data_IF_481338288617
#
_entry.id   IF_481338288617
#
_cell.length_a   1.000
_cell.length_b   1.000
_cell.length_c   1.000
_cell.angle_alpha   90.00
_cell.angle_beta   90.00
_cell.angle_gamma   90.00
#
_symmetry.space_group_name_H-M   'P 1'
#
loop_
_entity.id
_entity.type
_entity.pdbx_description
1 polymer ?
#
# COMPACT_ATOMS: atom_id res chain seq x y z
N UNK A 1 -16.58 -60.58 17.33
CA UNK A 1 -17.86 -60.46 16.66
C UNK A 1 -17.82 -58.91 16.56
N UNK A 2 -17.77 -57.78 15.51
CA UNK A 2 -17.45 -56.58 15.56
C UNK A 2 -18.42 -55.48 15.96
N UNK A 3 -17.82 -54.61 16.44
CA UNK A 3 -17.60 -52.98 16.49
C UNK A 3 -18.58 -52.48 15.47
N UNK A 4 -19.22 -51.42 16.11
CA UNK A 4 -20.10 -50.70 15.53
C UNK A 4 -19.30 -49.32 15.53
N UNK A 5 -18.97 -48.44 14.13
CA UNK A 5 -18.44 -47.18 14.08
C UNK A 5 -19.18 -46.47 13.51
N UNK A 6 -19.64 -45.10 14.63
CA UNK A 6 -20.07 -43.98 13.91
C UNK A 6 -19.31 -43.08 12.78
N UNK A 7 -19.70 -42.75 11.87
CA UNK A 7 -19.53 -42.14 11.00
C UNK A 7 -19.39 -40.36 11.17
N UNK A 8 -18.66 -39.73 11.68
CA UNK A 8 -19.08 -38.52 11.38
C UNK A 8 -18.20 -37.91 10.24
N UNK A 9 -19.06 -37.09 9.36
CA UNK A 9 -18.94 -36.74 8.08
C UNK A 9 -18.18 -35.10 8.25
N UNK A 10 -17.04 -34.38 8.42
CA UNK A 10 -17.03 -33.18 8.66
C UNK A 10 -17.47 -32.19 7.12
N UNK A 11 -18.21 -31.60 7.54
CA UNK A 11 -18.94 -30.30 6.40
C UNK A 11 -17.60 -29.54 5.74
N UNK A 12 -17.63 -29.52 4.58
CA UNK A 12 -16.89 -28.62 3.58
C UNK A 12 -17.79 -27.45 3.70
N UNK A 13 -16.90 -26.17 4.41
CA UNK A 13 -17.43 -24.53 4.40
C UNK A 13 -16.84 -24.11 2.80
N UNK A 14 -17.74 -23.81 1.62
CA UNK A 14 -17.12 -23.42 0.77
C UNK A 14 -16.76 -21.95 0.95
N UNK A 15 -15.38 -21.60 0.99
CA UNK A 15 -15.36 -20.28 0.72
C UNK A 15 -14.98 -19.50 -0.71
N UNK A 16 -16.23 -19.07 -0.96
CA UNK A 16 -16.43 -18.12 -2.32
C UNK A 16 -15.33 -17.35 -2.27
N UNK A 17 -14.04 -17.03 -2.34
CA UNK A 17 -13.13 -16.37 -3.36
C UNK A 17 -13.44 -16.11 -4.80
N UNK A 18 -13.78 -14.80 -5.06
CA UNK A 18 -13.18 -14.63 -6.64
C UNK A 18 -12.36 -14.49 -7.07
N UNK A 19 -11.25 -15.67 -7.61
CA UNK A 19 -10.24 -15.29 -7.67
C UNK A 19 -9.82 -15.01 -9.53
N UNK A 20 -10.06 -13.40 -9.87
CA UNK A 20 -9.49 -12.87 -10.50
C UNK A 20 -7.84 -13.30 -11.23
N UNK A 21 -7.74 -14.34 -12.12
CA UNK A 21 -6.68 -14.86 -12.37
C UNK A 21 -5.57 -13.65 -12.94
N UNK A 22 -4.38 -13.33 -12.52
CA UNK A 22 -4.04 -12.41 -12.85
C UNK A 22 -2.95 -13.41 -14.21
N UNK A 23 -2.68 -12.12 -14.70
CA UNK A 23 -2.03 -12.48 -16.16
C UNK A 23 -0.66 -13.21 -16.06
N UNK A 24 -0.17 -14.38 -16.49
CA UNK A 24 1.18 -14.51 -17.07
C UNK A 24 1.73 -13.55 -17.98
N UNK A 25 2.49 -12.55 -17.50
CA UNK A 25 3.01 -11.38 -17.94
C UNK A 25 4.53 -11.71 -18.49
N UNK A 26 4.46 -11.92 -20.13
CA UNK A 26 5.74 -11.84 -20.48
C UNK A 26 7.05 -11.17 -20.73
N UNK A 27 7.85 -11.61 -20.31
CA UNK A 27 9.38 -10.59 -20.21
C UNK A 27 9.99 -9.42 -21.54
N UNK A 28 10.08 -8.84 -21.15
CA UNK A 28 10.86 -7.44 -22.10
C UNK A 28 11.13 -6.54 -21.84
N UNK A 29 11.88 -6.20 -21.10
CA UNK A 29 12.08 -4.39 -20.26
C UNK A 29 13.50 -4.21 -20.24
N UNK A 30 13.98 -2.96 -21.12
CA UNK A 30 15.03 -3.07 -21.09
C UNK A 30 16.31 -2.50 -19.62
N UNK A 31 16.96 -3.11 -20.02
CA UNK A 31 17.99 -2.37 -18.71
C UNK A 31 18.31 -1.06 -18.28
N UNK A 32 17.83 -0.02 -17.54
CA UNK A 32 18.72 0.92 -16.85
C UNK A 32 17.46 2.14 -16.48
N UNK A 33 16.31 2.28 -17.32
CA UNK A 33 15.35 3.06 -17.10
C UNK A 33 14.30 2.37 -16.29
N UNK A 34 13.88 1.14 -16.73
CA UNK A 34 13.45 0.55 -15.40
C UNK A 34 13.36 0.19 -14.21
N UNK A 35 14.02 1.01 -13.33
CA UNK A 35 14.75 0.34 -11.99
C UNK A 35 14.02 1.64 -11.19
N UNK A 36 12.88 2.10 -11.36
CA UNK A 36 11.77 2.97 -10.58
C UNK A 36 10.49 3.30 -10.99
N UNK A 37 9.93 2.46 -10.15
CA UNK A 37 8.22 2.79 -10.85
C UNK A 37 7.43 4.08 -10.35
N UNK A 38 6.90 4.92 -11.21
CA UNK A 38 6.35 6.01 -11.07
C UNK A 38 5.55 6.28 -10.11
N UNK A 39 5.76 7.02 -9.43
CA UNK A 39 5.00 7.94 -8.34
C UNK A 39 4.55 9.80 -8.44
N UNK A 40 3.56 9.81 -8.25
CA UNK A 40 2.63 11.11 -8.20
C UNK A 40 4.05 12.27 -7.83
N UNK A 41 4.32 13.67 -8.46
CA UNK A 41 5.09 14.36 -8.40
C UNK A 41 5.02 15.00 -6.87
N UNK A 42 4.21 14.86 -6.23
CA UNK A 42 4.10 15.46 -4.23
C UNK A 42 4.72 14.41 -3.67
N UNK A 43 4.51 12.84 -4.30
CA UNK A 43 5.41 12.21 -3.44
C UNK A 43 6.71 11.49 -3.55
N UNK A 44 6.81 11.99 -4.94
CA UNK A 44 8.28 11.43 -5.83
C UNK A 44 9.78 12.54 -5.06
N UNK A 45 8.91 13.83 -4.35
CA UNK A 45 9.51 14.93 -3.65
C UNK A 45 9.89 14.84 -2.18
N UNK A 46 9.39 13.29 -1.34
CA UNK A 46 9.50 12.89 -0.18
C UNK A 46 10.29 11.86 0.13
N UNK A 47 10.74 11.10 -1.49
CA UNK A 47 10.75 10.13 -1.71
C UNK A 47 13.01 9.90 -2.09
N UNK A 48 13.18 8.77 -1.45
CA UNK A 48 14.63 9.26 -1.65
C UNK A 48 15.13 9.18 -3.17
N UNK A 49 14.49 8.99 -4.01
CA UNK A 49 14.05 8.50 -5.61
C UNK A 49 13.22 9.48 -6.25
N UNK A 50 13.17 9.30 -7.65
CA UNK A 50 11.99 10.19 -8.25
C UNK A 50 10.75 9.19 -8.30
N UNK A 51 10.90 7.90 -7.35
CA UNK A 51 9.62 7.20 -7.19
C UNK A 51 9.68 5.92 -6.75
N UNK A 52 9.14 4.80 -6.93
CA UNK A 52 9.61 3.71 -6.07
C UNK A 52 10.91 3.07 -6.26
N UNK A 53 11.91 2.67 -6.01
CA UNK A 53 12.58 1.70 -6.45
C UNK A 53 12.43 0.77 -6.75
N UNK A 54 12.24 -0.48 -7.95
CA UNK A 54 12.26 -1.61 -7.86
C UNK A 54 13.50 -2.81 -6.68
N UNK A 55 12.56 -3.65 -6.05
CA UNK A 55 13.31 -4.30 -5.64
C UNK A 55 13.28 -3.59 -3.97
N UNK A 56 12.95 -2.13 -3.63
CA UNK A 56 13.21 -1.65 -2.33
C UNK A 56 11.80 -2.28 -1.70
N UNK A 57 12.06 -1.88 -0.47
CA UNK A 57 10.92 -2.11 1.14
C UNK A 57 10.69 -0.89 1.47
N UNK A 58 9.61 -0.30 1.42
CA UNK A 58 8.73 0.74 1.47
C UNK A 58 7.70 0.53 2.77
N UNK A 59 7.87 0.96 3.73
CA UNK A 59 7.07 0.52 4.83
C UNK A 59 5.84 1.78 4.92
N UNK A 60 4.39 1.97 4.95
CA UNK A 60 3.71 2.76 5.26
C UNK A 60 3.03 2.48 6.39
N UNK A 61 2.51 3.30 6.98
CA UNK A 61 2.42 3.56 8.69
C UNK A 61 0.99 4.23 8.83
N UNK A 62 -0.10 3.62 9.04
CA UNK A 62 -1.56 4.66 9.17
C UNK A 62 -2.02 4.91 8.91
N UNK A 63 -1.66 5.04 6.99
CA UNK A 63 -2.55 5.94 6.23
C UNK A 63 -2.74 5.11 4.84
N UNK A 64 -3.93 4.53 4.90
CA UNK A 64 -4.30 3.81 3.43
C UNK A 64 -4.41 4.34 2.16
N UNK A 65 -4.56 6.04 2.56
CA UNK A 65 -4.76 7.17 1.83
C UNK A 65 -3.26 7.18 0.79
N UNK A 66 -2.38 7.16 1.89
CA UNK A 66 -1.15 7.30 1.26
C UNK A 66 -0.50 5.51 0.76
N UNK A 67 -1.09 4.36 1.27
CA UNK A 67 -0.91 3.84 0.08
C UNK A 67 -1.21 3.77 -1.22
N UNK A 68 -2.14 3.83 -1.28
CA UNK A 68 -3.49 4.19 -2.31
C UNK A 68 -2.47 5.04 -3.51
N UNK A 69 -2.22 6.23 -2.82
CA UNK A 69 -1.50 7.20 -3.44
C UNK A 69 -0.59 6.40 -4.19
N UNK A 70 0.80 5.73 -3.42
CA UNK A 70 2.01 4.80 -3.81
C UNK A 70 1.55 3.88 -5.38
N UNK A 71 0.49 3.63 -4.97
CA UNK A 71 -0.19 2.50 -6.14
C UNK A 71 0.01 3.30 -7.32
N UNK A 72 -0.87 4.52 -7.17
CA UNK A 72 -1.67 5.17 -8.28
C UNK A 72 -1.19 4.83 -9.63
N UNK A 73 0.08 5.76 -9.53
CA UNK A 73 0.65 6.15 -11.23
C UNK A 73 1.25 4.92 -11.79
N UNK A 74 1.96 4.17 -10.53
CA UNK A 74 2.57 2.78 -11.24
C UNK A 74 1.64 2.18 -11.68
N UNK A 75 0.54 1.92 -11.30
CA UNK A 75 -0.50 0.88 -11.69
C UNK A 75 -1.45 1.78 -12.94
N UNK A 76 -1.54 2.87 -12.94
CA UNK A 76 -1.86 3.76 -14.16
C UNK A 76 -0.97 3.78 -15.30
N UNK A 77 0.32 3.53 -14.85
CA UNK A 77 1.35 3.28 -15.99
C UNK A 77 1.30 1.94 -16.10
N UNK A 78 0.80 1.12 -16.36
CA UNK A 78 0.43 -0.61 -16.72
C UNK A 78 0.88 -1.53 -15.26
N UNK A 79 2.01 -0.94 -14.34
CA UNK A 79 1.89 -1.85 -13.64
C UNK A 79 1.08 -2.72 -12.69
N UNK A 80 1.44 -4.23 -12.29
CA UNK A 80 0.63 -4.66 -11.62
C UNK A 80 1.05 -4.34 -10.10
N UNK A 81 -0.28 -4.17 -9.14
CA UNK A 81 0.09 -4.42 -7.74
C UNK A 81 -0.98 -5.17 -7.25
N UNK A 82 -0.84 -6.04 -6.02
CA UNK A 82 -1.27 -7.00 -5.35
C UNK A 82 -1.49 -6.24 -3.27
N UNK A 83 -2.09 -6.38 -3.18
CA UNK A 83 -3.16 -6.17 -1.59
C UNK A 83 -3.43 -7.61 -1.18
N UNK A 84 -2.63 -7.63 0.05
CA UNK A 84 -2.42 -8.66 0.97
C UNK A 84 -3.09 -8.67 2.51
N UNK A 85 -3.66 -9.31 2.97
CA UNK A 85 -3.80 -9.22 4.53
C UNK A 85 -4.56 -8.06 5.14
N UNK A 86 -4.62 -7.03 3.94
CA UNK A 86 -5.11 -5.61 4.52
C UNK A 86 -6.83 -5.86 4.41
N UNK A 87 -7.78 -6.10 5.48
CA UNK A 87 -8.80 -5.91 5.81
C UNK A 87 -9.71 -4.47 6.01
N UNK A 88 -10.60 -4.20 5.31
CA UNK A 88 -11.64 -3.20 4.83
C UNK A 88 -10.83 -2.00 3.83
N UNK A 89 -10.63 -2.53 2.71
CA UNK A 89 -9.68 -1.73 2.22
C UNK A 89 -10.70 -0.86 1.62
N UNK A 90 -11.30 0.24 1.03
CA UNK A 90 -12.19 0.76 0.05
C UNK A 90 -11.57 0.55 -1.75
N UNK A 91 -12.35 -0.64 -2.08
CA UNK A 91 -11.85 -0.23 -3.83
C UNK A 91 -12.31 1.14 -4.21
N UNK A 92 -13.63 1.59 -4.09
CA UNK A 92 -13.51 3.05 -4.53
C UNK A 92 -12.81 4.00 -4.29
N UNK A 93 -12.02 3.93 -2.72
CA UNK A 93 -11.23 5.28 -2.24
C UNK A 93 -9.72 4.78 -3.27
N UNK A 94 -9.95 3.62 -3.26
CA UNK A 94 -8.32 3.29 -4.11
C UNK A 94 -8.57 3.87 -5.73
N UNK A 95 -9.72 3.21 -6.45
CA UNK A 95 -10.23 4.39 -7.45
C UNK A 95 -10.29 5.63 -7.27
N UNK A 96 -10.68 6.40 -6.75
CA UNK A 96 -10.55 8.00 -6.82
C UNK A 96 -9.43 8.41 -6.22
N UNK A 97 -8.55 8.13 -5.93
CA UNK A 97 -7.14 7.94 -5.30
C UNK A 97 -6.37 8.17 -6.74
N UNK A 98 -6.82 7.46 -8.24
CA UNK A 98 -6.28 6.90 -9.31
C UNK A 98 -5.80 5.67 -9.27
N UNK A 99 -6.20 4.66 -8.26
CA UNK A 99 -5.28 3.50 -8.71
C UNK A 99 -6.32 2.62 -10.16
N UNK A 100 -5.25 2.30 -10.76
CA UNK A 100 -6.28 1.21 -11.80
C UNK A 100 -6.38 0.23 -11.08
N UNK A 101 -8.16 -0.39 -10.95
CA UNK A 101 -8.59 -1.41 -10.44
C UNK A 101 -8.58 -2.85 -11.48
N UNK A 102 -7.86 -2.33 -12.72
CA UNK A 102 -7.95 -3.82 -13.77
C UNK A 102 -6.69 -4.18 -13.32
N UNK A 103 -5.62 -3.47 -12.67
CA UNK A 103 -3.85 -4.04 -12.52
C UNK A 103 -4.11 -4.23 -10.90
N UNK A 104 -5.03 -4.16 -10.35
CA UNK A 104 -5.29 -4.47 -8.78
C UNK A 104 -5.60 -5.85 -7.88
N UNK A 105 -5.03 -6.53 -7.82
CA UNK A 105 -5.27 -8.29 -7.21
C UNK A 105 -5.45 -7.72 -5.66
N UNK A 106 -6.38 -8.21 -5.04
CA UNK A 106 -6.56 -8.18 -3.86
C UNK A 106 -6.73 -9.62 -3.06
N UNK A 107 -6.15 -9.81 -1.95
CA UNK A 107 -6.14 -11.06 -1.40
C UNK A 107 -6.50 -10.57 0.32
N UNK A 108 -8.03 -10.20 0.44
CA UNK A 108 -8.43 -9.64 2.15
C UNK A 108 -7.49 -11.02 2.99
N UNK A 109 -7.60 -12.28 2.85
CA UNK A 109 -7.55 -13.09 3.82
C UNK A 109 -6.35 -14.10 3.00
N UNK A 110 -5.43 -14.17 3.20
CA UNK A 110 -4.44 -15.17 2.83
C UNK A 110 -4.15 -16.54 3.65
N UNK A 111 -4.74 -16.75 4.04
CA UNK A 111 -5.15 -17.75 4.89
C UNK A 111 -3.71 -17.97 5.91
N UNK A 112 -3.94 -19.63 5.65
CA UNK A 112 -2.51 -20.39 6.77
C UNK A 112 -1.13 -19.61 6.21
N UNK A 113 -0.62 -19.42 4.97
CA UNK A 113 0.25 -19.22 4.47
C UNK A 113 0.56 -17.57 3.72
N UNK A 114 0.58 -16.97 4.89
CA UNK A 114 0.48 -15.37 4.58
C UNK A 114 1.84 -15.11 3.60
N UNK A 115 2.51 -16.03 4.56
CA UNK A 115 4.46 -15.81 3.77
C UNK A 115 4.62 -16.01 2.21
N UNK A 116 4.29 -17.70 2.09
CA UNK A 116 4.06 -18.12 1.03
C UNK A 116 3.44 -17.35 -0.27
N UNK A 117 2.38 -16.80 0.44
CA UNK A 117 1.11 -16.06 -0.99
C UNK A 117 2.13 -14.78 -0.77
N UNK A 118 2.13 -13.86 -0.16
CA UNK A 118 3.38 -12.84 -0.05
C UNK A 118 4.46 -12.93 -1.11
N UNK A 119 5.49 -13.98 -1.07
CA UNK A 119 6.55 -14.83 -1.87
C UNK A 119 6.08 -14.71 -3.29
N UNK A 120 5.08 -15.55 -3.62
CA UNK A 120 4.38 -16.10 -4.90
C UNK A 120 4.05 -14.84 -5.54
N UNK A 121 3.52 -13.94 -5.17
CA UNK A 121 3.12 -12.78 -5.53
C UNK A 121 4.31 -11.51 -6.22
N UNK A 122 5.00 -11.66 -5.21
CA UNK A 122 6.38 -10.96 -5.44
C UNK A 122 7.22 -11.04 -6.28
N UNK A 123 6.72 -13.15 -7.16
CA UNK A 123 7.85 -13.05 -8.52
C UNK A 123 6.79 -12.76 -9.64
N UNK A 124 5.62 -12.76 -9.55
CA UNK A 124 5.17 -11.89 -10.77
C UNK A 124 4.44 -10.61 -10.74
N UNK A 125 4.54 -10.07 -9.57
CA UNK A 125 3.58 -8.54 -9.33
C UNK A 125 4.76 -7.30 -9.18
N UNK A 126 4.56 -6.30 -9.90
CA UNK A 126 5.62 -4.89 -9.68
C UNK A 126 5.14 -4.54 -8.16
N UNK A 127 4.14 -4.73 -7.30
CA UNK A 127 4.17 -3.56 -6.03
C UNK A 127 3.15 -4.31 -5.19
N UNK A 128 3.92 -4.71 -4.29
CA UNK A 128 3.02 -5.95 -3.22
C UNK A 128 3.07 -5.74 -1.46
N UNK A 129 1.67 -5.06 -1.52
CA UNK A 129 1.39 -4.84 -0.16
C UNK A 129 0.85 -5.26 0.82
N UNK A 130 1.74 -5.37 2.07
CA UNK A 130 1.65 -6.72 2.97
C UNK A 130 0.61 -5.95 4.10
N UNK A 131 -0.56 -6.34 4.79
CA UNK A 131 -0.88 -5.87 5.64
C UNK A 131 -0.69 -6.88 6.78
N UNK A 132 -1.16 -6.31 7.92
CA UNK A 132 -1.10 -7.20 9.07
C UNK A 132 0.64 -7.21 9.35
N UNK A 133 1.59 -6.36 8.86
CA UNK A 133 2.95 -6.88 8.96
C UNK A 133 3.52 -7.04 10.43
N UNK A 134 2.70 -6.91 11.73
CA UNK A 134 3.57 -7.30 12.91
C UNK A 134 3.24 -8.63 12.96
N UNK A 135 1.97 -9.30 12.40
CA UNK A 135 2.13 -11.14 12.45
C UNK A 135 3.27 -11.66 11.76
N UNK A 136 4.03 -11.19 10.86
CA UNK A 136 5.30 -11.49 9.70
C UNK A 136 6.21 -11.65 11.21
N UNK A 137 7.06 -12.65 11.35
CA UNK A 137 8.39 -12.84 11.67
C UNK A 137 9.46 -12.04 11.16
N UNK A 138 10.45 -11.75 11.86
CA UNK A 138 11.38 -10.83 11.35
C UNK A 138 12.34 -11.18 10.27
N UNK A 139 12.67 -12.41 10.39
CA UNK A 139 13.46 -13.70 9.62
C UNK A 139 12.31 -14.01 8.16
N UNK A 140 11.64 -13.68 8.36
CA UNK A 140 10.06 -13.91 7.28
C UNK A 140 10.02 -12.71 6.51
N UNK A 141 10.22 -11.59 7.73
CA UNK A 141 10.05 -10.16 6.98
C UNK A 141 11.92 -9.92 5.79
N UNK A 142 12.89 -9.86 6.71
CA UNK A 142 13.86 -10.09 5.67
C UNK A 142 14.16 -11.19 4.90
N UNK A 143 13.20 -12.50 4.75
CA UNK A 143 13.51 -12.83 3.52
C UNK A 143 12.43 -12.84 2.71
N UNK A 144 11.19 -12.06 3.41
CA UNK A 144 10.61 -11.29 2.00
C UNK A 144 11.36 -10.04 1.29
N UNK A 145 11.79 -9.09 2.08
CA UNK A 145 12.87 -8.44 1.15
C UNK A 145 13.38 -8.35 0.70
N UNK A 146 14.73 -9.71 0.55
CA UNK A 146 15.55 -10.21 -0.16
C UNK A 146 14.92 -10.67 -1.47
N UNK A 147 13.47 -11.39 -1.15
CA UNK A 147 12.87 -11.96 -2.30
C UNK A 147 12.61 -10.78 -3.27
N UNK A 148 11.91 -9.22 -2.83
CA UNK A 148 11.40 -8.48 -3.24
C UNK A 148 13.09 -7.76 -4.42
N UNK A 149 14.10 -7.55 -3.65
CA UNK A 149 15.18 -7.14 -4.31
C UNK A 149 15.69 -8.40 -5.79
N UNK A 150 15.60 -9.32 -5.71
CA UNK A 150 16.01 -10.35 -6.30
C UNK A 150 14.97 -10.71 -7.51
N UNK A 151 13.48 -10.35 -7.50
CA UNK A 151 12.81 -10.32 -8.46
C UNK A 151 12.36 -8.84 -8.91
N UNK A 152 12.77 -7.81 -8.54
CA UNK A 152 12.80 -6.40 -8.83
C UNK A 152 11.37 -5.82 -8.59
N UNK A 153 10.28 -6.54 -7.33
CA UNK A 153 9.12 -6.03 -7.18
C UNK A 153 9.61 -5.45 -6.08
N UNK A 154 8.24 -3.90 -5.74
CA UNK A 154 8.20 -3.26 -4.97
C UNK A 154 7.43 -4.20 -3.48
N UNK A 155 8.46 -3.95 -2.33
CA UNK A 155 7.28 -4.75 -1.25
C UNK A 155 7.04 -3.23 -0.63
N UNK A 156 5.45 -3.03 0.19
CA UNK A 156 5.10 -2.17 0.56
C UNK A 156 4.37 -2.77 1.56
N UNK A 157 5.29 -2.98 2.98
CA UNK A 157 4.33 -3.30 4.03
C UNK A 157 3.31 -2.20 4.54
N UNK A 158 2.39 -2.40 5.09
CA UNK A 158 1.23 -1.82 6.21
C UNK A 158 1.90 -1.56 7.41
N UNK A 159 2.71 -1.10 8.33
CA UNK A 159 3.08 -1.11 9.38
C UNK A 159 4.72 -1.82 9.47
N UNK A 160 5.02 -1.90 10.56
CA UNK A 160 6.57 -1.77 10.80
C UNK A 160 6.91 -3.30 10.57
N UNK A 161 8.14 -3.06 9.67
CA UNK A 161 8.69 -4.20 8.84
C UNK A 161 10.72 -4.35 9.21
N UNK A 162 10.69 -5.59 9.30
CA UNK A 162 12.26 -5.78 9.52
C UNK A 162 13.22 -4.78 8.31
N UNK A 163 14.28 -4.14 8.24
CA UNK A 163 14.93 -3.95 7.41
C UNK A 163 14.26 -3.17 6.04
N UNK A 164 13.17 -2.71 6.51
CA UNK A 164 12.67 -1.41 5.78
C UNK A 164 13.45 -0.32 5.00
N UNK A 165 13.90 -0.01 4.18
CA UNK A 165 14.86 1.06 3.72
C UNK A 165 14.17 2.40 3.83
N UNK A 166 12.94 2.43 3.34
CA UNK A 166 12.20 3.43 3.78
C UNK A 166 11.21 3.44 4.41
N UNK A 167 10.68 4.41 5.50
CA UNK A 167 9.69 3.98 6.06
C UNK A 167 8.55 5.75 5.96
N UNK A 168 7.40 5.48 5.78
CA UNK A 168 6.86 6.72 5.37
C UNK A 168 5.48 7.02 6.60
N UNK A 169 5.36 8.08 6.97
CA UNK A 169 4.08 8.15 7.75
C UNK A 169 3.33 9.42 7.73
N UNK A 170 2.09 9.08 7.89
CA UNK A 170 1.42 10.69 7.85
C UNK A 170 1.05 11.21 9.23
N UNK A 171 1.17 12.28 8.90
CA UNK A 171 1.16 13.18 10.54
C UNK A 171 0.57 14.51 10.44
N UNK A 172 0.08 15.86 11.30
CA UNK A 172 -0.29 16.72 11.09
C UNK A 172 -1.55 17.05 10.24
N UNK A 173 -2.87 16.09 10.61
CA UNK A 173 -3.74 16.18 9.67
C UNK A 173 -4.69 17.29 10.04
N UNK A 174 -4.95 18.05 9.17
CA UNK A 174 -5.52 19.43 8.89
C UNK A 174 -6.91 19.06 7.75
N UNK A 175 -7.86 18.73 8.21
CA UNK A 175 -9.26 18.64 7.10
C UNK A 175 -10.25 19.85 7.03
N UNK A 176 -10.69 19.86 5.60
CA UNK A 176 -11.45 20.82 4.79
C UNK A 176 -12.50 20.22 4.20
N UNK A 177 -14.06 21.29 3.91
CA UNK A 177 -14.99 21.02 3.69
C UNK A 177 -16.12 21.33 3.99
N UNK A 178 -16.22 21.38 5.29
CA UNK A 178 -17.52 21.63 6.53
C UNK A 178 -17.93 23.39 6.01
N UNK A 179 -17.52 23.96 5.24
CA UNK A 179 -17.77 25.73 5.01
C UNK A 179 -18.19 26.36 6.32
N UNK A 180 -19.60 26.49 6.86
CA UNK A 180 -20.07 27.11 7.74
C UNK A 180 -20.59 26.71 8.82
N UNK A 181 -19.83 25.25 8.91
CA UNK A 181 -19.94 24.47 9.67
C UNK A 181 -21.21 23.13 8.94
N UNK A 182 -21.77 23.24 8.03
CA UNK A 182 -22.01 21.92 7.55
C UNK A 182 -21.80 21.47 6.12
N UNK A 183 -21.82 20.61 5.79
CA UNK A 183 -21.66 19.68 4.70
C UNK A 183 -20.66 18.47 4.93
N UNK A 184 -19.82 18.43 4.01
CA UNK A 184 -19.07 16.65 3.99
C UNK A 184 -17.35 17.12 3.73
N UNK A 185 -16.30 16.42 4.86
CA UNK A 185 -15.20 16.53 4.65
C UNK A 185 -14.75 16.35 3.15
N UNK A 186 -14.09 17.25 2.41
CA UNK A 186 -13.78 16.91 1.13
C UNK A 186 -12.03 16.37 0.93
N UNK A 187 -11.49 17.47 1.78
CA UNK A 187 -9.90 17.38 1.35
C UNK A 187 -9.19 17.39 3.00
N UNK A 188 -8.00 16.40 2.73
CA UNK A 188 -7.42 16.26 3.91
C UNK A 188 -5.93 16.88 3.96
N UNK A 189 -4.91 18.05 4.39
CA UNK A 189 -3.73 18.25 4.53
C UNK A 189 -3.35 17.53 5.66
N UNK A 190 -1.67 16.33 4.85
CA UNK A 190 -1.42 16.11 6.06
C UNK A 190 0.22 16.21 5.74
N UNK A 191 0.79 16.28 6.59
CA UNK A 191 2.48 16.15 6.64
C UNK A 191 2.98 14.78 6.31
N UNK A 192 3.24 14.06 5.42
CA UNK A 192 4.30 12.84 4.93
C UNK A 192 5.59 13.05 5.35
N UNK A 193 5.98 12.04 6.44
CA UNK A 193 7.21 12.33 6.51
C UNK A 193 7.96 10.98 6.40
N UNK A 194 9.30 10.93 5.60
CA UNK A 194 10.13 9.90 5.26
C UNK A 194 10.97 9.60 5.88
N UNK A 195 11.49 8.55 6.16
CA UNK A 195 12.71 8.31 7.02
C UNK A 195 13.31 6.80 7.04
N UNK A 196 14.51 6.38 7.57
CA UNK A 196 14.85 4.84 7.40
C UNK A 196 15.89 5.04 7.09
N UNK A 197 16.81 4.11 6.54
CA UNK A 197 18.04 3.76 6.03
C UNK A 197 18.71 3.85 4.56
N UNK A 198 20.05 3.89 4.40
CA UNK A 198 21.10 4.56 3.59
C UNK A 198 20.34 5.47 2.78
N UNK A 199 19.92 5.70 1.61
CA UNK A 199 19.72 6.54 1.25
C UNK A 199 17.94 7.59 1.75
N UNK A 200 17.22 6.61 2.23
CA UNK A 200 16.30 7.57 3.51
C UNK A 200 16.53 7.67 4.96
N UNK A 201 18.02 7.79 5.11
CA UNK A 201 18.73 8.28 6.37
C UNK A 201 18.46 9.53 6.87
N UNK A 202 18.89 10.75 5.77
CA UNK A 202 18.55 11.80 5.62
C UNK A 202 17.33 11.90 5.86
N UNK A 203 16.27 12.28 7.10
CA UNK A 203 14.20 12.33 7.11
C UNK A 203 14.14 13.71 6.12
N UNK A 204 13.35 13.53 5.62
CA UNK A 204 12.29 14.10 4.41
C UNK A 204 10.95 14.54 4.91
N UNK A 205 10.22 15.55 4.68
CA UNK A 205 8.85 15.87 4.82
C UNK A 205 8.24 16.49 3.83
N UNK A 206 7.35 16.15 3.20
CA UNK A 206 6.32 17.01 2.12
C UNK A 206 4.85 17.22 3.16
N UNK A 207 4.21 18.69 2.38
CA UNK A 207 2.94 18.74 2.89
C UNK A 207 2.13 17.94 1.60
N UNK A 208 1.27 17.73 1.73
CA UNK A 208 0.37 17.22 0.38
C UNK A 208 -1.16 16.97 1.07
N UNK A 209 -2.20 17.27 0.25
CA UNK A 209 -3.63 16.87 -0.11
C UNK A 209 -3.84 15.08 -0.42
N UNK A 210 -4.39 14.54 1.18
CA UNK A 210 -4.41 13.39 0.59
C UNK A 210 -5.73 12.50 2.06
N UNK A 211 -6.91 12.65 1.36
CA UNK A 211 -6.96 12.95 -0.06
C UNK A 211 -6.95 14.23 -0.20
N UNK A 212 -7.27 14.70 -1.63
CA UNK A 212 -7.25 15.72 -2.41
C UNK A 212 -8.97 16.06 -2.67
N UNK A 213 -8.94 16.89 -3.79
CA UNK A 213 -10.79 17.28 -4.29
C UNK A 213 -10.56 15.90 -5.19
N UNK A 214 -11.58 15.40 -5.33
CA UNK A 214 -11.94 14.29 -6.14
C UNK A 214 -11.25 12.96 -5.98
N UNK A 215 -10.23 12.79 -4.74
CA UNK A 215 -9.65 11.34 -3.71
C UNK A 215 -8.33 11.46 -4.54
N UNK A 216 -7.66 12.21 -5.34
CA UNK A 216 -6.25 11.74 -5.85
C UNK A 216 -5.80 12.86 -4.98
N UNK A 217 -4.06 12.61 -4.71
CA UNK A 217 -2.88 13.35 -4.00
C UNK A 217 -2.93 14.77 -4.50
N UNK A 218 -3.08 15.66 -4.25
CA UNK A 218 -2.33 17.23 -4.63
C UNK A 218 -1.30 18.48 -3.63
N UNK A 219 -1.59 19.32 -3.97
CA UNK A 219 -0.92 20.31 -3.43
C UNK A 219 -1.53 21.14 -2.40
N UNK A 220 -1.65 21.13 -1.32
CA UNK A 220 -2.05 22.20 -0.14
C UNK A 220 -2.03 23.79 -1.21
N UNK A 221 -3.57 24.01 -1.30
CA UNK A 221 -3.17 25.93 -1.34
C UNK A 221 -2.77 26.22 -0.29
N UNK A 222 -2.05 27.24 -0.61
CA UNK A 222 -1.43 27.93 0.64
C UNK A 222 -2.27 29.18 0.86
N UNK A 223 -2.96 28.98 1.73
CA UNK A 223 -4.21 29.87 1.93
C UNK A 223 -4.38 30.13 3.60
N UNK A 224 -3.86 30.71 4.25
CA UNK A 224 -3.98 31.47 5.55
C UNK A 224 -5.15 31.97 6.10
N UNK A 225 -6.52 31.63 6.56
CA UNK A 225 -7.39 32.41 6.89
C UNK A 225 -9.02 31.10 7.04
N UNK A 226 -9.18 29.90 6.23
CA UNK A 226 -10.20 29.28 6.59
C UNK A 226 -10.45 27.87 8.05
N UNK A 227 -11.41 27.75 8.47
CA UNK A 227 -11.34 26.90 9.56
C UNK A 227 -10.95 25.65 9.47
N UNK A 228 -9.76 25.41 9.87
CA UNK A 228 -9.22 23.66 9.98
C UNK A 228 -9.46 22.60 11.05
N UNK A 229 -10.42 21.75 10.84
CA UNK A 229 -10.40 20.93 11.72
C UNK A 229 -9.40 19.62 11.84
N UNK A 230 -8.96 19.85 13.38
CA UNK A 230 -8.18 18.72 13.79
C UNK A 230 -8.91 17.19 13.96
N UNK A 231 -8.08 16.51 13.77
CA UNK A 231 -8.67 15.22 13.94
C UNK A 231 -7.63 14.78 15.88
N UNK A 232 -9.07 14.82 16.38
CA UNK A 232 -8.58 14.51 18.12
C UNK A 232 -9.07 12.69 18.07
N UNK A 233 -7.46 12.82 18.13
CA UNK A 233 -8.06 11.10 18.70
C UNK A 233 -9.14 10.80 19.52
N UNK A 234 -9.90 9.99 19.31
CA UNK A 234 -10.83 9.06 19.94
C UNK A 234 -10.24 8.39 21.24
N UNK A 235 -10.51 8.19 22.63
CA UNK A 235 -9.98 7.06 23.39
C UNK A 235 -10.75 6.26 23.65
#
# INVERSE_FOLDING_TARGET
MSAMASSTAPGVSAAHGVFVGAPVVGEGGVPGAGRVLPTRAELAAVLPWPGLRRGSTVAVHGSVSLLFALLAEATASGSWAAVVGLAGISLVAAAETGVELARLAVVPRPGGDPVGVVAALLDGVDLVVVGGARRIADSDARRLSARARNRGSVLLPFGPWAGAEVQLRCADADWRGIGQGHGYLRERAVTVHAGGRGAASRPCSCRLLLPGRGGAVGVPADETARPRLRSVAGE
#
